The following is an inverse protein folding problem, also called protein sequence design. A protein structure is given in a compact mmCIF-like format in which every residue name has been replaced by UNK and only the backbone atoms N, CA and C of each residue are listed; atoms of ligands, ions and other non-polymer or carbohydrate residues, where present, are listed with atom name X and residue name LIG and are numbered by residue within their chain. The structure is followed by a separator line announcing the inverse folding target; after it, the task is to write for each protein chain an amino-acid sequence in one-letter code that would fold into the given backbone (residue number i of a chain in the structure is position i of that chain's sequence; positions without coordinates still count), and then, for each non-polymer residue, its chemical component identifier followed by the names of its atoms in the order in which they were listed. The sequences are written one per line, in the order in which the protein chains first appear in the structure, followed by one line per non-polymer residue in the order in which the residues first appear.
data_IF_319149793828
#
_entry.id   IF_319149793828
#
_cell.length_a   1.000
_cell.length_b   1.000
_cell.length_c   1.000
_cell.angle_alpha   90.00
_cell.angle_beta   90.00
_cell.angle_gamma   90.00
#
_symmetry.space_group_name_H-M   'P 1'
#
loop_
_entity.id
_entity.type
_entity.pdbx_description
1 polymer ?
#
# COMPACT_ATOMS: atom_id res chain seq x y z
N UNK A 1 -3.87 13.44 -4.63
CA UNK A 1 -3.00 12.51 -4.79
C UNK A 1 -2.11 11.77 -3.76
N UNK A 2 -2.73 10.75 -3.77
CA UNK A 2 -2.16 9.19 -2.87
C UNK A 2 -0.26 9.39 -3.28
N UNK A 3 0.43 9.42 -2.12
CA UNK A 3 1.97 9.41 -2.16
C UNK A 3 1.93 7.93 -3.41
N UNK A 4 1.03 6.71 -3.11
CA UNK A 4 1.51 5.30 -3.94
C UNK A 4 0.98 6.04 -5.63
N UNK A 5 0.20 7.15 -5.58
CA UNK A 5 0.07 7.92 -6.85
C UNK A 5 0.94 8.51 -7.69
N UNK A 6 1.48 9.34 -6.74
CA UNK A 6 2.92 9.94 -7.17
C UNK A 6 4.02 9.13 -8.09
N UNK A 7 4.11 7.70 -6.81
CA UNK A 7 5.22 7.00 -7.27
C UNK A 7 5.06 6.09 -8.20
N UNK A 8 3.84 5.95 -8.76
CA UNK A 8 3.29 5.14 -9.88
C UNK A 8 3.35 5.71 -11.01
N UNK A 9 2.99 7.16 -10.82
CA UNK A 9 3.19 8.47 -11.87
C UNK A 9 4.54 8.75 -12.49
N UNK A 10 5.51 8.56 -10.90
CA UNK A 10 7.26 8.55 -11.70
C UNK A 10 7.33 7.85 -12.37
N UNK A 11 7.01 6.34 -11.94
CA UNK A 11 7.50 5.38 -12.53
C UNK A 11 7.18 4.93 -14.00
N UNK A 12 6.09 5.31 -14.01
CA UNK A 12 5.32 4.96 -15.58
C UNK A 12 5.57 5.99 -16.73
N UNK A 13 6.87 6.73 -16.21
CA UNK A 13 8.11 7.36 -17.38
C UNK A 13 8.81 6.64 -18.00
N UNK A 14 8.27 6.60 -19.47
CA UNK A 14 8.51 5.27 -20.63
C UNK A 14 10.51 4.97 -20.16
N UNK A 15 11.23 6.15 -19.90
CA UNK A 15 12.20 6.20 -19.77
C UNK A 15 12.68 5.05 -18.63
N UNK A 16 12.05 4.86 -17.60
CA UNK A 16 12.44 4.48 -16.27
C UNK A 16 11.98 2.46 -16.20
N UNK A 17 10.71 2.80 -17.36
CA UNK A 17 9.55 1.46 -17.59
C UNK A 17 10.63 0.55 -18.55
N UNK A 18 11.11 1.21 -19.56
CA UNK A 18 12.11 1.01 -20.51
C UNK A 18 13.50 0.31 -20.16
N UNK A 19 13.97 1.06 -18.57
CA UNK A 19 15.53 0.67 -17.95
C UNK A 19 14.74 -0.55 -17.10
N UNK A 20 13.56 -0.79 -16.38
CA UNK A 20 13.50 -2.06 -15.71
C UNK A 20 13.29 -2.77 -16.48
N UNK A 21 12.83 -2.61 -17.52
CA UNK A 21 12.53 -3.66 -18.67
C UNK A 21 13.89 -4.06 -18.80
N UNK A 22 14.99 -3.11 -19.38
CA UNK A 22 16.31 -4.15 -20.15
C UNK A 22 17.17 -4.57 -18.71
N UNK A 23 16.94 -4.32 -17.19
CA UNK A 23 17.62 -5.13 -15.88
C UNK A 23 17.01 -6.47 -15.85
N UNK A 24 15.79 -6.91 -16.40
CA UNK A 24 15.16 -7.95 -16.27
C UNK A 24 15.10 -8.47 -17.74
N UNK A 25 15.44 -8.47 -19.02
CA UNK A 25 15.00 -8.72 -20.31
C UNK A 25 13.60 -9.24 -20.51
N UNK A 26 12.73 -8.20 -20.19
CA UNK A 26 11.29 -7.75 -20.25
C UNK A 26 10.67 -6.71 -21.13
N UNK A 27 9.27 -6.96 -21.42
CA UNK A 27 8.82 -6.14 -22.53
C UNK A 27 8.52 -4.96 -21.51
N UNK A 28 8.54 -3.57 -22.03
CA UNK A 28 8.22 -2.33 -21.31
C UNK A 28 6.66 -2.33 -20.60
N UNK A 29 6.14 -2.96 -21.58
CA UNK A 29 4.16 -2.85 -21.48
C UNK A 29 4.00 -3.89 -20.46
N UNK A 30 4.77 -5.31 -19.84
CA UNK A 30 4.79 -6.31 -19.34
C UNK A 30 5.39 -5.23 -17.48
N UNK A 31 6.60 -4.71 -17.83
CA UNK A 31 7.05 -4.18 -16.76
C UNK A 31 5.81 -3.00 -15.84
N UNK A 32 4.92 -2.58 -17.02
CA UNK A 32 4.30 -1.39 -16.61
C UNK A 32 3.08 -1.90 -15.88
N UNK A 33 2.62 -3.09 -16.40
CA UNK A 33 1.84 -3.76 -15.56
C UNK A 33 1.56 -4.64 -14.57
N UNK A 34 3.43 -5.07 -13.78
CA UNK A 34 3.66 -5.13 -13.16
C UNK A 34 3.87 -3.92 -11.96
N UNK A 35 4.36 -2.80 -12.31
CA UNK A 35 4.32 -1.91 -11.23
C UNK A 35 2.73 -1.16 -11.15
N UNK A 36 1.44 -1.36 -12.09
CA UNK A 36 0.48 -0.93 -11.78
C UNK A 36 -0.05 -1.85 -10.58
N UNK A 37 -0.04 -3.22 -10.57
CA UNK A 37 -0.85 -4.15 -10.22
C UNK A 37 0.01 -4.35 -8.45
N UNK A 38 1.89 -4.74 -8.84
CA UNK A 38 2.48 -5.09 -8.08
C UNK A 38 2.69 -3.48 -6.72
N UNK A 39 2.55 -2.75 -7.05
CA UNK A 39 3.09 -1.82 -5.82
C UNK A 39 1.63 -1.15 -5.13
N UNK A 40 0.47 -1.80 -5.30
CA UNK A 40 -0.77 -1.80 -4.26
C UNK A 40 -0.81 -3.16 -3.80
N UNK A 41 -0.13 -4.81 -3.87
CA UNK A 41 0.03 -5.67 -4.01
C UNK A 41 1.26 -5.49 -2.31
N UNK A 42 2.42 -4.93 -2.74
CA UNK A 42 3.24 -4.75 -1.57
C UNK A 42 2.39 -4.09 -0.37
N UNK A 43 2.26 -2.50 -0.75
CA UNK A 43 1.19 -1.86 0.30
C UNK A 43 0.17 -2.40 1.07
N UNK A 44 -0.35 -3.32 -0.03
CA UNK A 44 -1.34 -4.41 0.63
C UNK A 44 -0.96 -5.23 1.80
N UNK A 45 0.44 -6.13 1.37
CA UNK A 45 1.10 -6.91 2.42
C UNK A 45 1.59 -6.05 3.43
N UNK A 46 1.86 -4.93 3.38
CA UNK A 46 2.58 -4.39 4.28
C UNK A 46 1.50 -3.95 5.24
N UNK A 47 0.33 -3.18 4.84
CA UNK A 47 -1.17 -3.08 5.84
C UNK A 47 -1.20 -4.38 6.42
N UNK A 48 -1.26 -5.53 5.48
CA UNK A 48 -1.90 -6.65 6.62
C UNK A 48 -0.81 -6.92 7.77
N UNK A 49 0.06 -7.13 7.72
CA UNK A 49 1.34 -7.46 8.42
C UNK A 49 0.96 -6.05 9.68
N UNK A 50 0.93 -5.14 9.50
CA UNK A 50 0.85 -4.09 10.51
C UNK A 50 -0.46 -4.04 11.36
N UNK A 51 -1.11 -5.05 11.01
CA UNK A 51 -2.26 -4.96 11.98
C UNK A 51 -1.85 -5.52 13.15
N UNK A 52 -0.84 -6.58 13.58
CA UNK A 52 -0.81 -6.57 14.37
C UNK A 52 0.70 -5.91 15.45
N UNK A 53 0.43 -5.79 16.99
CA UNK A 53 1.47 -5.30 17.60
C UNK A 53 3.24 -5.09 16.88
N UNK A 54 3.19 -6.57 16.89
CA UNK A 54 5.09 -7.15 16.27
C UNK A 54 5.02 -6.45 15.04
N UNK A 55 4.26 -6.98 14.10
CA UNK A 55 4.63 -6.59 12.73
C UNK A 55 4.12 -4.99 12.44
N UNK A 56 3.58 -4.20 13.30
CA UNK A 56 3.68 -2.85 13.25
C UNK A 56 4.77 -2.38 14.06
N UNK A 57 5.62 -2.54 14.86
CA UNK A 57 7.02 -2.42 15.53
C UNK A 57 8.20 -2.60 14.54
N UNK A 58 7.75 -3.61 13.89
CA UNK A 58 8.47 -4.42 12.87
C UNK A 58 8.55 -3.32 11.45
N UNK A 59 7.89 -2.98 11.27
CA UNK A 59 7.94 -2.27 9.83
C UNK A 59 8.22 -1.02 10.43
N UNK A 60 7.46 -0.32 11.94
CA UNK A 60 7.95 0.83 11.81
C UNK A 60 9.62 0.98 12.00
N UNK A 61 10.03 -0.31 12.63
CA UNK A 61 11.61 -0.18 12.45
C UNK A 61 12.66 -0.19 10.82
N UNK A 62 12.06 -0.99 10.23
CA UNK A 62 12.51 -1.27 8.96
C UNK A 62 12.20 0.44 7.95
N UNK A 63 11.18 1.23 7.93
CA UNK A 63 11.43 2.66 7.97
C UNK A 63 11.88 3.70 8.18
N UNK A 64 12.15 3.66 9.73
CA UNK A 64 13.46 4.57 10.14
C UNK A 64 14.53 4.00 9.36
N UNK A 65 15.02 2.57 9.46
CA UNK A 65 16.23 2.42 8.61
C UNK A 65 16.33 3.12 6.58
N UNK A 66 15.17 3.16 6.41
CA UNK A 66 15.08 3.34 5.12
C UNK A 66 14.62 4.94 4.92
N UNK A 67 14.29 5.82 6.13
CA UNK A 67 13.39 7.16 6.21
C UNK A 67 14.95 7.92 5.39
N UNK A 68 15.92 8.08 4.84
CA UNK A 68 17.09 8.38 4.64
C UNK A 68 17.36 8.03 3.05
N UNK A 69 16.55 7.28 2.86
CA UNK A 69 17.24 6.51 0.89
C UNK A 69 16.95 8.09 -0.24
N UNK A 70 17.71 7.95 -1.29
CA UNK A 70 17.53 9.07 -1.71
C UNK A 70 16.69 8.44 -3.06
N UNK A 71 15.13 8.09 -2.44
CA UNK A 71 13.71 8.35 -3.43
C UNK A 71 13.47 8.97 -4.30
N UNK A 72 13.82 10.38 -4.06
CA UNK A 72 13.58 11.64 -4.89
C UNK A 72 13.70 11.59 -6.39
N UNK A 73 15.14 10.66 -6.62
CA UNK A 73 15.75 10.80 -7.89
C UNK A 73 15.41 9.40 -8.23
N UNK A 74 14.17 8.54 -8.76
CA UNK A 74 13.89 7.44 -9.10
C UNK A 74 15.09 6.31 -9.88
N UNK A 75 15.50 7.51 -10.98
CA UNK A 75 16.63 6.98 -11.94
C UNK A 75 18.10 6.91 -11.08
N UNK A 76 18.46 8.02 -10.66
CA UNK A 76 19.96 7.54 -9.60
C UNK A 76 19.43 6.52 -8.72
N UNK A 77 18.15 6.52 -7.91
CA UNK A 77 17.96 4.89 -7.17
C UNK A 77 17.70 3.69 -7.87
N UNK A 78 17.13 3.39 -8.69
CA UNK A 78 17.02 2.43 -9.44
C UNK A 78 18.52 2.01 -9.81
N UNK A 79 19.24 2.24 -10.15
CA UNK A 79 20.83 2.29 -10.79
C UNK A 79 21.43 1.53 -9.51
N UNK A 80 21.22 2.47 -8.36
CA UNK A 80 22.09 1.54 -7.25
C UNK A 80 21.31 0.64 -6.21
N UNK A 81 19.91 0.37 -6.55
CA UNK A 81 19.12 -0.23 -5.54
C UNK A 81 19.66 -1.59 -5.05
N UNK A 82 19.73 -1.75 -3.70
CA UNK A 82 20.68 -3.41 -3.37
C UNK A 82 19.31 -4.43 -3.67
N UNK A 83 19.14 -4.94 -4.54
CA UNK A 83 18.49 -6.12 -4.97
C UNK A 83 18.06 -7.02 -3.94
N UNK A 84 19.50 -7.54 -2.67
CA UNK A 84 19.12 -8.50 -2.13
C UNK A 84 19.08 -7.98 -0.74
N UNK A 85 18.96 -6.71 -0.70
CA UNK A 85 18.41 -6.23 0.14
C UNK A 85 16.42 -6.09 0.02
N UNK A 86 16.61 -5.86 -1.33
CA UNK A 86 14.92 -6.20 -2.06
C UNK A 86 14.58 -7.39 -1.60
N UNK A 87 14.94 -8.05 -1.61
CA UNK A 87 14.62 -9.44 -1.94
C UNK A 87 14.63 -9.91 -0.25
N UNK A 88 15.37 -9.31 0.67
CA UNK A 88 14.94 -9.65 2.36
C UNK A 88 13.84 -8.71 2.94
N UNK A 89 13.03 -7.48 1.92
CA UNK A 89 12.08 -7.05 2.21
C UNK A 89 11.07 -7.42 1.47
N UNK A 90 11.29 -8.18 0.67
CA UNK A 90 9.85 -9.21 0.01
C UNK A 90 9.72 -10.52 0.54
N UNK A 91 10.88 -10.75 1.34
CA UNK A 91 10.79 -11.73 2.41
C UNK A 91 9.91 -11.44 3.77
N UNK A 92 10.46 -10.71 3.86
CA UNK A 92 9.74 -9.94 4.79
C UNK A 92 8.27 -9.55 5.30
N UNK A 93 7.77 -8.99 4.05
CA UNK A 93 6.37 -8.62 3.34
C UNK A 93 5.47 -9.41 3.26
N UNK A 94 5.90 -10.60 2.40
CA UNK A 94 5.05 -11.44 1.85
C UNK A 94 5.23 -12.71 2.36
N UNK A 95 6.61 -13.03 3.32
CA UNK A 95 6.50 -14.49 4.05
C UNK A 95 6.01 -15.23 3.19
N UNK A 96 5.56 -15.98 3.64
CA UNK A 96 5.28 -17.65 3.06
C UNK A 96 4.57 -17.39 1.55
N UNK A 97 3.99 -16.16 1.51
CA UNK A 97 3.04 -15.91 0.18
C UNK A 97 4.27 -15.41 -0.66
N UNK A 98 5.47 -15.25 -1.05
CA UNK A 98 6.50 -14.81 -1.86
C UNK A 98 5.83 -15.77 -2.99
N UNK A 99 6.07 -16.82 -3.38
CA UNK A 99 5.79 -17.63 -4.46
C UNK A 99 4.49 -17.30 -5.14
N UNK A 100 3.17 -17.59 -4.39
CA UNK A 100 2.22 -17.67 -4.72
C UNK A 100 1.82 -16.19 -4.87
N UNK A 101 2.07 -14.81 -4.91
CA UNK A 101 2.40 -13.66 -5.49
C UNK A 101 2.84 -13.40 -6.34
N UNK A 102 4.38 -13.88 -6.53
CA UNK A 102 4.71 -13.97 -7.61
C UNK A 102 4.31 -14.88 -8.90
N UNK A 103 3.69 -15.99 -8.56
CA UNK A 103 3.06 -16.72 -9.96
C UNK A 103 1.86 -16.07 -10.01
N UNK A 104 1.55 -15.19 -9.28
CA UNK A 104 -0.04 -15.08 -9.59
C UNK A 104 0.46 -13.38 -10.96
N UNK A 105 1.58 -12.75 -10.19
CA UNK A 105 1.92 -11.40 -10.83
C UNK A 105 2.28 -11.97 -12.44
N UNK A 106 2.88 -12.99 -12.30
CA UNK A 106 3.46 -13.90 -13.72
C UNK A 106 2.59 -13.97 -14.61
N UNK A 107 1.57 -14.66 -13.83
CA UNK A 107 0.12 -14.92 -15.09
C UNK A 107 -0.78 -13.63 -15.35
N UNK A 108 -0.90 -12.13 -14.45
CA UNK A 108 -1.89 -11.38 -14.58
C UNK A 108 -0.51 -10.48 -15.82
N UNK A 109 0.69 -10.47 -15.79
CA UNK A 109 1.76 -9.64 -15.94
C UNK A 109 2.47 -10.17 -18.12
N UNK A 110 2.28 -11.28 -18.16
CA UNK A 110 3.27 -12.68 -18.98
C UNK A 110 4.46 -12.43 -18.59
N UNK A 111 5.10 -11.80 -17.74
CA UNK A 111 6.36 -12.09 -16.89
C UNK A 111 7.07 -13.09 -16.54
N UNK A 112 8.16 -13.84 -16.64
CA UNK A 112 8.57 -14.82 -15.63
C UNK A 112 8.59 -14.55 -14.60
N UNK A 113 8.68 -15.93 -13.36
CA UNK A 113 8.75 -15.68 -12.55
C UNK A 113 10.19 -15.17 -11.62
N UNK A 114 10.90 -15.52 -12.22
CA UNK A 114 12.34 -14.52 -11.72
C UNK A 114 12.54 -13.50 -12.60
N UNK A 115 11.94 -13.06 -13.47
CA UNK A 115 11.32 -11.32 -13.79
C UNK A 115 10.47 -10.44 -12.47
N UNK A 116 9.76 -11.06 -12.27
CA UNK A 116 8.63 -10.55 -11.41
C UNK A 116 9.35 -10.44 -10.01
N UNK A 117 10.03 -11.51 -9.76
CA UNK A 117 10.91 -11.40 -7.93
C UNK A 117 12.06 -10.67 -8.20
N UNK A 118 12.69 -10.59 -9.36
CA UNK A 118 13.37 -9.28 -9.73
C UNK A 118 13.19 -7.83 -9.59
N UNK A 119 12.29 -7.49 -10.77
CA UNK A 119 11.18 -6.15 -10.47
C UNK A 119 10.97 -6.28 -9.21
N UNK A 120 9.75 -6.73 -8.54
CA UNK A 120 9.39 -6.68 -6.84
C UNK A 120 11.02 -6.06 -6.38
N UNK A 121 11.83 -6.92 -5.96
CA UNK A 121 13.08 -6.81 -5.30
C UNK A 121 13.86 -4.88 -5.66
N UNK A 122 13.60 -4.75 -6.92
CA UNK A 122 13.70 -3.22 -6.96
C UNK A 122 12.87 -2.29 -6.75
N UNK A 123 11.53 -2.75 -6.77
CA UNK A 123 10.52 -1.60 -6.17
C UNK A 123 10.20 -1.61 -4.64
N UNK A 124 10.44 -3.15 -3.95
CA UNK A 124 9.81 -3.11 -2.48
C UNK A 124 11.27 -1.68 -1.82
N UNK A 125 12.55 -2.22 -1.89
CA UNK A 125 13.56 -0.50 -1.31
C UNK A 125 12.64 0.60 -1.63
N UNK A 126 12.27 0.80 -2.62
CA UNK A 126 11.67 2.27 -2.99
C UNK A 126 10.50 2.63 -2.55
N UNK A 127 9.45 1.45 -2.15
CA UNK A 127 8.66 1.38 -1.23
C UNK A 127 8.73 2.06 0.20
N UNK A 128 9.44 1.12 0.41
CA UNK A 128 10.52 1.60 2.21
C UNK A 128 10.96 2.89 2.12
N UNK A 129 11.86 3.16 1.43
CA UNK A 129 12.29 4.49 1.15
C UNK A 129 11.43 5.74 1.11
N UNK A 130 10.42 5.62 0.15
CA UNK A 130 9.38 6.81 0.12
C UNK A 130 8.26 6.41 1.69
N UNK A 131 7.96 6.03 1.89
CA UNK A 131 7.14 5.51 3.08
C UNK A 131 7.70 6.00 4.13
N UNK A 132 9.27 5.82 4.58
CA UNK A 132 10.23 6.07 5.38
C UNK A 132 10.28 7.73 5.48
N UNK A 133 10.32 8.15 4.27
CA UNK A 133 10.74 9.54 4.35
C UNK A 133 9.43 10.19 4.93
N UNK A 134 7.88 9.51 4.21
CA UNK A 134 6.68 10.29 4.48
C UNK A 134 6.83 10.50 6.32
N UNK A 135 6.84 8.77 6.80
CA UNK A 135 7.10 8.69 7.96
C UNK A 135 7.43 9.83 8.95
N UNK A 136 8.86 10.05 8.51
CA UNK A 136 9.04 11.23 9.20
C UNK A 136 9.28 12.38 8.83
N UNK A 137 8.58 12.54 7.71
CA UNK A 137 8.25 14.04 6.79
C UNK A 137 6.93 14.45 8.50
N UNK A 138 6.12 13.22 8.65
CA UNK A 138 4.89 13.69 9.53
C UNK A 138 4.88 13.23 10.69
N UNK A 139 5.85 13.25 11.39
CA UNK A 139 5.89 12.31 12.47
C UNK A 139 5.35 11.56 12.79
N UNK A 140 5.16 10.30 11.99
CA UNK A 140 3.90 9.05 12.33
C UNK A 140 4.92 8.09 13.15
N UNK A 141 4.47 7.46 14.30
CA UNK A 141 4.53 6.30 15.17
C UNK A 141 4.27 5.37 14.98
N UNK A 142 4.26 4.46 15.46
CA UNK A 142 4.26 3.13 14.97
C UNK A 142 2.75 2.84 14.90
N UNK A 143 1.61 3.66 15.63
CA UNK A 143 0.46 3.30 15.65
C UNK A 143 -0.51 4.44 14.49
N UNK A 144 0.20 5.42 14.28
CA UNK A 144 -0.31 5.94 12.71
C UNK A 144 0.02 5.06 11.64
N UNK A 145 0.65 3.84 11.44
CA UNK A 145 1.47 3.26 10.28
C UNK A 145 0.02 3.02 9.28
N UNK A 146 -0.87 2.37 10.27
CA UNK A 146 -2.03 1.87 9.79
C UNK A 146 -2.74 2.56 8.83
N UNK A 147 -2.68 3.77 9.70
CA UNK A 147 -3.58 4.76 8.90
C UNK A 147 -3.11 5.14 7.58
N UNK A 148 -1.36 5.60 7.44
CA UNK A 148 -0.41 5.74 6.57
C UNK A 148 -0.81 4.65 5.30
N UNK A 149 -0.61 3.35 5.71
CA UNK A 149 -0.59 2.81 4.76
C UNK A 149 -2.27 2.41 4.01
N UNK A 150 -3.37 2.25 5.15
CA UNK A 150 -4.60 2.82 4.47
C UNK A 150 -4.93 4.19 3.57
N UNK A 151 -4.20 5.13 3.81
CA UNK A 151 -4.47 6.60 3.28
C UNK A 151 -4.02 6.04 1.52
N UNK A 152 -2.89 5.38 1.69
CA UNK A 152 -1.98 5.05 0.45
C UNK A 152 -3.24 3.91 -0.80
N UNK A 153 -3.53 2.44 0.33
CA UNK A 153 -4.18 2.18 -0.60
C UNK A 153 -5.87 2.45 -1.07
N UNK A 154 -6.07 4.00 -0.62
CA UNK A 154 -7.53 4.06 -1.03
C UNK A 154 -7.75 5.58 -0.25
N UNK A 155 -7.33 6.50 0.22
CA UNK A 155 -7.75 8.03 0.09
C UNK A 155 -9.47 8.40 -0.65
N UNK A 156 -9.96 7.31 -0.82
CA UNK A 156 -11.54 7.36 -1.36
C UNK A 156 -12.32 6.06 -0.79
N UNK A 157 -12.04 5.59 0.23
CA UNK A 157 -13.23 4.44 1.15
C UNK A 157 -13.65 4.65 2.53
N UNK A 158 -13.03 5.79 3.37
CA UNK A 158 -13.50 6.02 4.99
C UNK A 158 -13.56 7.10 5.52
N UNK A 159 -14.06 7.74 4.70
CA UNK A 159 -14.95 9.29 5.16
C UNK A 159 -16.44 9.35 4.46
N UNK A 160 -16.24 8.51 3.66
CA UNK A 160 -17.97 8.33 3.24
C UNK A 160 -19.01 7.24 4.13
N UNK A 161 -18.15 6.12 4.79
CA UNK A 161 -18.73 5.25 5.83
C UNK A 161 -19.23 6.18 7.39
N UNK A 162 -18.59 7.15 7.67
CA UNK A 162 -18.47 7.74 8.75
C UNK A 162 -19.80 9.16 8.39
N UNK A 163 -19.73 9.82 6.81
CA UNK A 163 -20.52 10.71 6.70
C UNK A 163 -22.13 10.24 6.34
N UNK A 164 -22.00 8.99 5.61
CA UNK A 164 -23.66 8.18 4.79
C UNK A 164 -24.20 7.22 6.62
N UNK A 165 -23.82 6.94 7.49
CA UNK A 165 -24.12 6.84 8.77
C UNK A 165 -24.40 7.77 9.43
N UNK A 166 -23.69 9.00 9.68
CA UNK A 166 -23.83 10.28 10.56
C UNK A 166 -24.93 11.15 10.20
N UNK A 167 -25.18 10.97 8.58
CA UNK A 167 -26.11 11.78 7.77
C UNK A 167 -27.62 10.83 7.84
N UNK A 168 -27.37 9.53 8.15
CA UNK A 168 -28.51 8.46 8.43
C UNK A 168 -29.07 8.77 9.61
N UNK A 169 -28.40 9.46 10.91
CA UNK A 169 -28.51 9.43 12.06
C UNK A 169 -28.82 11.03 12.96
N UNK A 170 -28.43 11.90 11.71
CA UNK A 170 -28.21 13.06 12.49
C UNK A 170 -29.09 13.61 11.20
N UNK A 171 -30.83 13.50 11.23
CA UNK A 171 -31.58 14.26 9.83
C UNK A 171 -32.75 15.14 10.40
N UNK A 172 -32.58 15.29 11.72
CA UNK A 172 -33.24 16.02 12.63
C UNK A 172 -32.55 17.07 13.69
N UNK A 173 -31.49 16.60 14.40
CA UNK A 173 -30.42 17.29 15.18
C UNK A 173 -31.78 17.85 16.20
N UNK A 174 -32.23 16.89 17.01
CA UNK A 174 -32.82 16.97 18.23
C UNK A 174 -32.27 16.23 19.54
N UNK A 175 -31.59 15.73 19.55
CA UNK A 175 -30.66 14.83 20.44
C UNK A 175 -31.11 14.31 21.40
N UNK A 176 -32.15 13.43 21.02
CA UNK A 176 -33.19 12.14 22.00
C UNK A 176 -32.82 10.69 21.29
N UNK A 177 -32.02 10.04 21.43
CA UNK A 177 -31.50 8.69 21.08
C UNK A 177 -32.52 7.50 21.23
N UNK A 178 -33.28 7.86 22.45
CA UNK A 178 -34.20 6.95 23.19
C UNK A 178 -35.50 6.96 23.14
N UNK A 179 -35.86 7.96 22.60
CA UNK A 179 -37.51 7.91 21.89
C UNK A 179 -37.93 6.85 21.01
N UNK A 180 -37.35 7.05 19.87
CA UNK A 180 -38.03 6.58 18.42
C UNK A 180 -37.00 5.02 18.65
N UNK A 181 -36.69 4.33 19.34
CA UNK A 181 -36.04 2.83 19.31
C UNK A 181 -37.20 2.26 20.19
N UNK A 182 -38.07 3.15 21.06
CA UNK A 182 -39.07 2.66 21.98
C UNK A 182 -40.61 2.36 20.86
N UNK A 183 -40.76 3.05 19.74
CA UNK A 183 -41.59 3.05 18.87
C UNK A 183 -41.79 1.82 17.91
N UNK A 184 -40.60 1.41 17.73
CA UNK A 184 -40.47 0.28 16.51
C UNK A 184 -40.60 -0.91 17.16
N UNK A 185 -40.69 -1.04 18.48
CA UNK A 185 -40.20 -2.34 19.20
C UNK A 185 -41.81 -2.20 19.46
N UNK A 186 -42.68 -1.08 20.02
CA UNK A 186 -44.00 -1.42 20.01
C UNK A 186 -45.26 -1.36 19.42
N UNK A 187 -45.03 -1.48 18.23
CA UNK A 187 -45.77 -1.28 16.83
C UNK A 187 -45.80 -2.83 16.29
N UNK A 188 -45.18 -3.77 16.91
CA UNK A 188 -45.58 -5.53 16.10
C UNK A 188 -46.22 -6.04 17.17
N UNK A 189 -46.72 -5.47 18.49
CA UNK A 189 -47.20 -6.05 19.08
C UNK A 189 -49.06 -5.60 19.68
N UNK A 190 -49.41 -4.78 19.02
CA UNK A 190 -50.24 -3.74 18.95
C UNK A 190 -51.70 -4.10 18.05
N UNK A 191 -52.63 -5.18 17.54
CA UNK A 191 -53.64 -5.57 17.07
C UNK A 191 -54.03 -5.35 15.28
#
# INVERSE_FOLDING_TARGET
MSLLDGILSQLDQDELIEKLGKSVDANPDQVKKLVQVGMPSLVQALNKNAKSPAGAASLAKALDQHKDDKVDDLSDFLRNVDTKDGAKILQHVLGSKTDAVEKNLSLQTGLQGDQVGALLSMLAPLLMGSLGQQKKKQGIDTSGLGGLLGGLLGGSGSDNLRGGLSGLLDSDKDGDMMDDVGDLLGGFFKK
#
